data_IF_477582894561
#
_entry.id   IF_477582894561
#
_cell.length_a   1.000
_cell.length_b   1.000
_cell.length_c   1.000
_cell.angle_alpha   90.00
_cell.angle_beta   90.00
_cell.angle_gamma   90.00
#
_symmetry.space_group_name_H-M   'P 1'
#
loop_
_entity.id
_entity.type
_entity.pdbx_description
1 polymer ?
#
# COMPACT_ATOMS: atom_id res chain seq x y z
N UNK A 1 10.44 13.30 16.77
CA UNK A 1 10.60 14.12 17.68
C UNK A 1 11.49 15.10 17.34
N UNK A 2 10.84 16.60 17.17
CA UNK A 2 12.25 17.53 16.70
C UNK A 2 13.19 17.94 17.95
N UNK A 3 13.62 17.35 18.78
CA UNK A 3 14.12 16.69 20.09
C UNK A 3 15.35 16.25 19.72
N UNK A 4 15.12 15.21 18.74
CA UNK A 4 16.06 14.11 18.20
C UNK A 4 16.91 14.48 17.40
N UNK A 5 17.54 16.26 17.05
CA UNK A 5 18.59 16.43 15.72
C UNK A 5 19.59 17.33 16.37
N UNK A 6 19.45 17.58 17.82
CA UNK A 6 20.70 18.32 18.87
C UNK A 6 21.74 17.39 19.16
N UNK A 7 22.44 17.33 19.11
CA UNK A 7 23.93 15.97 19.08
C UNK A 7 23.94 16.38 20.74
N UNK A 8 23.75 17.94 21.48
CA UNK A 8 23.92 17.80 23.02
C UNK A 8 22.59 16.95 23.63
N UNK A 9 21.07 16.80 22.91
CA UNK A 9 20.28 16.66 23.26
C UNK A 9 19.72 14.82 23.45
N UNK A 10 20.41 14.40 21.76
CA UNK A 10 20.61 13.13 22.38
C UNK A 10 20.62 12.09 23.53
N UNK A 11 21.94 12.96 24.10
CA UNK A 11 22.47 11.84 25.31
C UNK A 11 21.30 11.81 25.90
N UNK A 12 20.78 12.92 26.62
CA UNK A 12 19.65 13.11 27.44
C UNK A 12 18.42 12.18 27.47
N UNK A 13 18.13 12.37 25.84
CA UNK A 13 17.05 11.68 25.34
C UNK A 13 17.14 9.86 25.87
N UNK A 14 17.85 9.37 25.20
CA UNK A 14 18.65 8.17 25.10
C UNK A 14 18.54 7.73 26.65
N UNK A 15 19.66 9.09 27.90
CA UNK A 15 19.19 8.65 29.19
C UNK A 15 18.37 8.52 29.47
N UNK A 16 17.19 9.29 29.45
CA UNK A 16 15.93 9.06 29.34
C UNK A 16 14.78 7.98 29.27
N UNK A 17 14.93 7.67 27.88
CA UNK A 17 14.35 6.19 27.21
C UNK A 17 14.83 5.37 28.06
N UNK A 18 16.26 5.11 28.52
CA UNK A 18 16.59 4.19 29.21
C UNK A 18 15.72 3.87 30.41
N UNK A 19 15.81 4.83 31.15
CA UNK A 19 15.75 5.02 32.61
C UNK A 19 13.99 4.77 32.44
N UNK A 20 13.25 5.17 31.56
CA UNK A 20 11.81 4.62 31.87
C UNK A 20 11.25 3.04 31.31
N UNK A 21 12.47 2.55 30.04
CA UNK A 21 12.46 1.26 29.57
C UNK A 21 13.07 0.53 31.16
N UNK A 22 13.75 0.98 31.89
CA UNK A 22 14.99 0.33 32.91
C UNK A 22 13.24 0.20 34.23
N UNK A 23 12.97 1.45 34.43
CA UNK A 23 11.96 1.64 35.59
C UNK A 23 10.46 0.45 35.30
N UNK A 24 9.98 0.49 34.11
CA UNK A 24 8.82 -0.23 33.20
C UNK A 24 8.80 -1.49 33.83
N UNK A 25 10.70 -2.27 33.32
CA UNK A 25 10.94 -3.58 33.27
C UNK A 25 11.34 -4.12 34.75
N UNK A 26 12.15 -3.43 35.35
CA UNK A 26 12.33 -3.84 36.67
C UNK A 26 12.64 -2.19 37.95
N UNK A 27 11.44 -1.58 37.72
CA UNK A 27 11.15 -0.75 38.58
C UNK A 27 10.21 -1.30 40.25
N UNK A 28 10.33 -1.17 41.53
CA UNK A 28 10.47 -1.44 42.30
C UNK A 28 9.61 -2.82 42.30
N UNK A 29 9.63 -3.85 42.50
CA UNK A 29 9.09 -5.09 42.40
C UNK A 29 7.43 -5.44 43.00
N UNK A 30 7.10 -4.65 43.57
CA UNK A 30 5.50 -4.94 43.99
C UNK A 30 4.68 -3.57 43.69
N UNK A 31 5.06 -3.31 42.35
CA UNK A 31 4.09 -2.33 41.49
C UNK A 31 3.36 -2.79 40.41
N UNK A 32 3.82 -3.63 39.95
CA UNK A 32 3.28 -4.55 38.67
C UNK A 32 3.80 -3.89 37.48
N UNK A 33 4.47 -2.80 37.50
CA UNK A 33 5.27 -1.78 35.94
C UNK A 33 5.48 -3.12 34.81
N UNK A 34 5.91 -4.06 35.17
CA UNK A 34 6.43 -5.02 34.27
C UNK A 34 5.03 -6.06 33.76
N UNK A 35 3.90 -6.04 33.84
CA UNK A 35 2.89 -6.42 33.79
C UNK A 35 1.89 -5.58 32.96
N UNK A 36 1.82 -4.11 33.24
CA UNK A 36 1.49 -3.25 32.93
C UNK A 36 1.81 -2.68 31.61
N UNK A 37 2.98 -2.79 31.46
CA UNK A 37 3.90 -2.46 30.16
C UNK A 37 3.74 -3.34 29.02
N UNK A 38 3.68 -4.74 29.83
CA UNK A 38 3.64 -5.52 28.60
C UNK A 38 1.81 -5.56 28.08
N UNK A 39 0.97 -5.42 29.05
CA UNK A 39 -0.28 -5.07 28.77
C UNK A 39 -0.72 -3.88 27.73
N UNK A 40 -0.15 -2.99 27.88
CA UNK A 40 0.18 -2.02 27.24
C UNK A 40 0.55 -2.16 25.34
N UNK A 41 1.79 -2.54 25.67
CA UNK A 41 2.33 -2.74 24.23
C UNK A 41 1.19 -4.12 23.85
N UNK A 42 0.38 -5.03 24.15
CA UNK A 42 -0.11 -5.81 23.82
C UNK A 42 -1.45 -4.98 23.05
N UNK A 43 -2.17 -3.90 24.00
CA UNK A 43 -3.23 -3.05 23.48
C UNK A 43 -2.61 -2.08 22.01
N UNK A 44 -1.48 -1.81 22.15
CA UNK A 44 -0.83 -1.03 21.17
C UNK A 44 -0.51 -2.17 19.87
N UNK A 45 -0.69 -3.48 19.82
CA UNK A 45 -0.01 -4.28 18.66
C UNK A 45 -1.50 -4.54 18.57
N UNK A 46 -2.70 -4.32 19.11
CA UNK A 46 -4.33 -4.15 18.41
C UNK A 46 -4.38 -3.18 17.87
N UNK A 47 -3.97 -1.95 17.84
CA UNK A 47 -4.06 -0.36 17.33
C UNK A 47 -4.73 0.16 17.75
N UNK A 48 -4.76 0.14 19.37
CA UNK A 48 -5.39 0.89 20.17
C UNK A 48 -5.10 2.12 20.37
N UNK A 49 -5.35 3.50 20.09
CA UNK A 49 -4.65 4.84 20.09
C UNK A 49 -3.98 4.86 21.47
N UNK A 50 -2.51 5.18 21.94
CA UNK A 50 -1.26 5.39 22.65
C UNK A 50 -2.30 5.76 23.85
N UNK A 51 -2.90 7.02 23.74
CA UNK A 51 -3.89 7.73 24.94
C UNK A 51 -4.76 6.37 25.78
N UNK A 52 -5.30 5.28 24.77
CA UNK A 52 -6.36 4.68 25.73
C UNK A 52 -5.49 3.47 25.89
N UNK A 53 -4.88 2.99 25.36
CA UNK A 53 -3.50 2.03 25.44
C UNK A 53 -3.34 2.09 26.83
N UNK A 54 -2.52 3.82 27.19
CA UNK A 54 -1.84 3.58 28.50
C UNK A 54 -3.42 3.48 29.71
N UNK A 55 -4.38 4.68 29.72
CA UNK A 55 -5.09 4.54 30.51
C UNK A 55 -5.52 2.90 30.67
N UNK A 56 -5.77 2.28 29.66
CA UNK A 56 -6.68 0.68 30.51
C UNK A 56 -5.24 -0.16 30.59
N UNK A 57 -4.04 0.38 30.69
CA UNK A 57 -3.10 -0.23 31.17
C UNK A 57 -2.30 -0.17 32.57
N UNK A 58 -2.33 1.19 32.62
CA UNK A 58 -1.32 1.98 33.55
C UNK A 58 -2.83 2.19 34.58
N UNK A 59 -2.86 1.87 35.85
CA UNK A 59 -4.01 2.44 36.74
C UNK A 59 -3.53 3.90 37.50
N UNK A 60 -2.56 4.61 36.51
CA UNK A 60 -2.16 6.20 36.86
C UNK A 60 -2.45 6.72 36.01
N UNK A 61 -2.32 8.41 35.87
CA UNK A 61 -1.90 8.75 34.64
C UNK A 61 -0.35 9.07 34.55
N UNK A 62 -0.16 9.63 33.39
CA UNK A 62 1.39 9.86 32.68
C UNK A 62 1.84 11.29 33.78
N UNK A 63 1.39 11.78 34.41
CA UNK A 63 2.34 12.93 35.38
C UNK A 63 2.29 11.86 36.47
N UNK A 64 1.73 10.85 37.29
CA UNK A 64 1.96 10.17 38.24
C UNK A 64 3.22 9.31 37.96
N UNK A 65 3.02 8.44 36.58
CA UNK A 65 4.07 7.67 36.21
C UNK A 65 5.43 8.39 35.76
N UNK A 66 5.52 9.85 35.67
CA UNK A 66 6.51 10.80 35.59
C UNK A 66 7.21 11.06 37.06
N UNK A 67 6.21 10.97 37.57
CA UNK A 67 6.79 11.23 39.16
C UNK A 67 7.51 10.24 39.90
N UNK A 68 6.76 9.01 39.75
CA UNK A 68 8.04 7.65 40.18
C UNK A 68 8.66 7.35 39.23
N UNK A 69 9.05 7.50 37.88
CA UNK A 69 10.36 7.75 37.29
C UNK A 69 11.08 8.23 37.75
N UNK A 70 10.24 10.04 37.97
CA UNK A 70 11.65 10.72 38.91
C UNK A 70 12.33 10.45 40.58
N UNK A 71 11.30 9.99 41.05
CA UNK A 71 11.84 9.36 42.11
C UNK A 71 12.67 7.84 41.97
N UNK A 72 12.11 7.27 41.52
CA UNK A 72 13.72 6.31 40.82
C UNK A 72 14.63 6.51 40.13
N UNK A 73 14.75 7.57 39.67
CA UNK A 73 16.30 7.91 38.75
C UNK A 73 16.58 8.68 40.27
N UNK A 74 15.89 9.40 41.08
CA UNK A 74 16.97 10.07 41.91
C UNK A 74 17.23 9.34 43.18
N UNK A 75 16.66 7.65 43.05
CA UNK A 75 16.83 6.99 43.92
C UNK A 75 18.56 6.70 43.78
N UNK A 76 18.89 6.35 42.94
CA UNK A 76 20.24 6.09 42.00
C UNK A 76 20.71 4.46 42.80
N UNK A 77 19.75 4.02 42.80
CA UNK A 77 19.27 2.48 43.27
C UNK A 77 18.74 1.79 41.59
N UNK A 78 19.49 0.88 41.15
CA UNK A 78 18.86 0.69 39.65
C UNK A 78 18.80 -1.37 40.07
N UNK A 79 18.14 -1.45 39.73
CA UNK A 79 17.52 -2.92 40.21
C UNK A 79 18.20 -4.02 38.78
N UNK A 80 19.25 -5.09 39.15
CA UNK A 80 19.78 -5.18 38.42
C UNK A 80 19.90 -6.96 38.31
N UNK A 81 19.39 -8.01 37.51
CA UNK A 81 19.26 -8.99 37.67
C UNK A 81 21.03 -9.92 37.77
N UNK A 82 20.97 -10.16 38.94
CA UNK A 82 22.30 -11.57 38.68
C UNK A 82 22.11 -13.05 38.46
N UNK A 83 22.90 -13.38 37.45
CA UNK A 83 22.45 -15.01 36.86
C UNK A 83 23.72 -15.02 37.80
N UNK A 84 23.23 -16.39 38.37
CA UNK A 84 24.52 -17.04 38.81
C UNK A 84 24.71 -18.44 37.89
N UNK A 85 25.96 -18.46 37.06
CA UNK A 85 26.17 -19.45 36.07
C UNK A 85 26.13 -20.74 36.82
N UNK A 86 26.30 -21.31 37.88
CA UNK A 86 25.84 -22.46 38.91
C UNK A 86 23.98 -22.53 38.25
N UNK A 87 23.29 -21.39 38.32
CA UNK A 87 21.97 -21.54 38.54
C UNK A 87 20.99 -21.82 36.98
N UNK A 88 22.25 -21.84 35.33
CA UNK A 88 22.03 -21.94 34.42
C UNK A 88 22.21 -23.30 34.06
N UNK A 89 21.33 -24.17 33.79
CA UNK A 89 21.08 -25.31 32.94
C UNK A 89 22.11 -25.26 32.00
N UNK A 90 23.25 -25.20 31.87
CA UNK A 90 24.22 -25.24 31.00
C UNK A 90 24.80 -26.98 31.15
N UNK A 91 24.89 -27.40 29.33
CA UNK A 91 25.28 -28.99 29.41
C UNK A 91 26.61 -29.26 30.04
N UNK A 92 26.59 -29.73 31.20
CA UNK A 92 27.76 -29.95 32.17
C UNK A 92 29.11 -31.13 31.26
N UNK A 93 28.41 -31.54 30.73
CA UNK A 93 29.49 -32.56 29.60
C UNK A 93 29.61 -31.82 28.36
N UNK A 94 30.48 -31.01 28.02
CA UNK A 94 31.37 -30.88 26.32
C UNK A 94 31.57 -32.03 26.04
N UNK A 95 30.88 -32.12 24.70
CA UNK A 95 32.02 -33.11 23.75
C UNK A 95 32.92 -32.22 23.09
N UNK A 96 33.99 -32.48 23.12
CA UNK A 96 35.00 -32.50 22.26
C UNK A 96 35.11 -33.32 21.60
N UNK A 97 35.76 -32.37 20.13
CA UNK A 97 35.97 -33.63 18.85
C UNK A 97 36.85 -33.11 17.95
N UNK A 98 38.35 -33.42 17.27
CA UNK A 98 39.44 -33.06 16.52
C UNK A 98 38.08 -32.37 15.36
N UNK A 99 38.27 -31.05 14.88
CA UNK A 99 37.47 -30.77 13.57
C UNK A 99 38.95 -31.14 11.81
N UNK A 100 38.25 -31.74 11.25
CA UNK A 100 38.80 -31.32 9.70
C UNK A 100 38.96 -30.04 9.40
N UNK A 101 40.27 -30.20 8.22
CA UNK A 101 41.27 -28.85 8.17
C UNK A 101 39.75 -28.33 7.02
N UNK A 102 39.10 -28.92 6.26
CA UNK A 102 37.61 -28.30 5.17
C UNK A 102 36.83 -27.75 6.28
N UNK A 103 36.76 -28.52 7.85
CA UNK A 103 35.13 -28.05 8.19
C UNK A 103 36.27 -26.26 8.92
N UNK A 104 37.57 -26.32 9.51
CA UNK A 104 38.24 -24.93 10.12
C UNK A 104 37.91 -23.93 9.27
N UNK A 105 38.25 -24.30 7.46
CA UNK A 105 38.23 -23.47 6.59
C UNK A 105 37.00 -22.97 6.27
N UNK A 106 35.68 -23.77 6.38
CA UNK A 106 34.57 -22.85 6.09
C UNK A 106 34.30 -22.39 7.17
N UNK A 107 34.92 -22.49 8.54
CA UNK A 107 34.24 -21.74 9.56
C UNK A 107 34.97 -20.53 9.56
N UNK A 108 36.08 -20.60 9.19
CA UNK A 108 36.83 -19.34 9.46
C UNK A 108 36.30 -18.19 8.23
N UNK A 109 36.18 -18.72 7.07
CA UNK A 109 35.79 -18.09 6.09
C UNK A 109 34.29 -17.70 6.59
N UNK A 110 33.42 -18.30 6.73
CA UNK A 110 32.06 -17.78 7.42
C UNK A 110 31.96 -16.65 8.25
N UNK A 111 33.08 -17.00 9.43
CA UNK A 111 33.51 -16.02 10.52
C UNK A 111 34.02 -14.12 9.79
N UNK A 112 34.74 -14.65 8.79
CA UNK A 112 35.26 -13.30 7.94
C UNK A 112 34.68 -12.85 7.83
N UNK A 113 33.35 -13.68 6.90
CA UNK A 113 32.61 -12.61 6.02
C UNK A 113 31.53 -12.14 6.88
N UNK A 114 31.17 -12.13 8.18
CA UNK A 114 30.50 -11.47 8.73
C UNK A 114 31.25 -10.84 9.25
N UNK A 115 32.55 -10.09 9.88
CA UNK A 115 33.25 -9.51 10.69
C UNK A 115 33.66 -8.13 10.03
N UNK A 116 34.26 -7.91 8.82
CA UNK A 116 34.45 -6.26 7.88
C UNK A 116 34.19 -6.83 6.62
N UNK A 117 34.26 -5.43 5.73
CA UNK A 117 34.36 -5.54 4.56
C UNK A 117 35.85 -5.77 3.98
N UNK A 118 36.84 -6.03 4.66
CA UNK A 118 38.48 -5.96 4.47
C UNK A 118 38.74 -7.54 4.82
N UNK A 119 37.72 -8.03 5.37
CA UNK A 119 37.83 -9.87 5.52
C UNK A 119 37.67 -10.26 4.49
N UNK A 120 36.53 -9.83 3.61
CA UNK A 120 35.95 -10.92 2.34
C UNK A 120 37.18 -11.44 1.47
N UNK A 121 38.15 -10.59 1.17
CA UNK A 121 39.41 -11.40 0.15
C UNK A 121 40.03 -12.95 1.48
N UNK A 122 40.12 -12.30 2.68
CA UNK A 122 40.69 -13.47 3.07
C UNK A 122 39.55 -15.02 3.47
N UNK A 123 38.18 -14.27 3.69
CA UNK A 123 37.38 -15.23 3.71
C UNK A 123 37.16 -16.00 2.17
N UNK A 124 37.18 -15.45 1.39
CA UNK A 124 36.89 -15.89 -0.10
C UNK A 124 37.85 -17.20 -0.26
N UNK A 125 39.55 -17.09 0.07
CA UNK A 125 40.71 -17.53 -0.03
C UNK A 125 40.32 -18.90 1.40
N UNK A 126 40.05 -19.15 1.96
CA UNK A 126 39.19 -20.38 2.82
C UNK A 126 38.14 -21.26 1.77
N UNK A 127 37.13 -20.34 1.48
CA UNK A 127 36.29 -21.05 0.68
C UNK A 127 37.22 -21.58 -0.60
N UNK A 128 37.68 -21.48 -1.04
CA UNK A 128 38.62 -21.19 -2.64
C UNK A 128 39.37 -22.69 -1.83
N UNK A 129 40.11 -22.64 -0.62
CA UNK A 129 40.93 -23.88 -0.92
C UNK A 129 40.22 -25.27 -0.01
N UNK A 130 38.94 -25.33 0.31
CA UNK A 130 38.27 -25.90 0.54
C UNK A 130 37.69 -26.58 -0.63
N UNK A 131 37.24 -25.49 -2.09
CA UNK A 131 36.68 -26.09 -3.20
C UNK A 131 38.29 -26.97 -3.96
N UNK A 132 39.47 -26.98 -3.35
CA UNK A 132 40.17 -26.89 -4.29
C UNK A 132 40.61 -28.59 -3.94
N UNK A 133 39.97 -28.91 -2.35
CA UNK A 133 39.93 -30.58 -1.72
C UNK A 133 38.76 -31.49 -2.11
N UNK A 134 37.68 -30.25 -2.34
CA UNK A 134 36.59 -31.24 -2.19
C UNK A 134 35.74 -30.28 -3.26
N UNK A 135 36.12 -30.50 -4.70
CA UNK A 135 35.24 -29.85 -5.77
C UNK A 135 33.76 -30.06 -5.63
N UNK A 136 32.70 -28.88 -5.75
CA UNK A 136 31.63 -29.08 -5.62
C UNK A 136 30.92 -29.00 -4.12
N UNK A 137 31.90 -28.86 -2.53
CA UNK A 137 31.59 -28.44 -1.86
C UNK A 137 30.15 -27.67 -1.60
N UNK A 138 29.01 -27.92 -1.08
CA UNK A 138 28.08 -26.88 -1.29
C UNK A 138 28.49 -25.81 0.08
N UNK A 139 28.97 -25.52 0.90
CA UNK A 139 29.15 -24.84 2.10
C UNK A 139 29.84 -24.00 1.22
N UNK A 140 31.22 -24.53 0.92
CA UNK A 140 31.99 -23.52 0.55
C UNK A 140 31.53 -22.30 -0.60
N UNK A 141 30.88 -23.47 -1.85
CA UNK A 141 29.96 -22.17 -2.59
C UNK A 141 28.85 -21.39 -2.26
N UNK A 142 28.44 -21.81 -1.05
CA UNK A 142 28.01 -20.97 -0.06
C UNK A 142 28.18 -19.40 0.17
N UNK A 143 29.63 -20.14 1.01
CA UNK A 143 30.27 -18.90 0.93
C UNK A 143 30.72 -18.03 0.40
N UNK A 144 31.38 -18.15 -1.02
CA UNK A 144 31.41 -17.16 -1.91
C UNK A 144 30.19 -16.44 -2.17
N UNK A 145 29.12 -17.30 -2.20
CA UNK A 145 27.86 -16.52 -2.38
C UNK A 145 28.01 -15.49 -1.60
N UNK A 146 28.06 -15.53 -0.42
CA UNK A 146 27.98 -14.39 0.55
C UNK A 146 28.93 -13.60 0.36
N UNK A 147 30.53 -13.67 0.37
CA UNK A 147 31.57 -12.57 0.08
C UNK A 147 31.03 -11.62 -1.21
N UNK A 148 30.20 -12.24 -2.05
CA UNK A 148 30.08 -11.83 -3.75
C UNK A 148 28.85 -10.96 -3.24
N UNK A 149 27.81 -11.35 -2.35
CA UNK A 149 26.40 -10.42 -1.91
C UNK A 149 27.18 -9.66 -0.58
N UNK A 150 27.85 -9.34 -0.12
CA UNK A 150 28.47 -8.72 0.82
C UNK A 150 29.09 -7.64 -0.02
N UNK A 151 29.60 -8.11 -1.46
CA UNK A 151 30.11 -7.00 -2.36
C UNK A 151 29.29 -6.05 -3.07
N UNK A 152 28.40 -6.56 -2.90
CA UNK A 152 27.11 -5.86 -4.30
C UNK A 152 27.46 -6.61 -5.03
N UNK A 153 27.99 -7.90 -5.65
CA UNK A 153 28.29 -8.25 -6.87
C UNK A 153 27.20 -9.22 -7.34
N UNK A 154 25.31 -9.05 -7.31
CA UNK A 154 24.78 -9.61 -6.95
C UNK A 154 24.27 -10.65 -8.09
N UNK A 155 24.66 -10.66 -9.47
CA UNK A 155 24.70 -11.09 -10.31
C UNK A 155 26.08 -12.81 -9.49
N UNK A 156 27.55 -12.35 -9.81
CA UNK A 156 28.30 -13.62 -9.66
C UNK A 156 27.74 -14.02 -7.69
N UNK A 157 26.57 -13.54 -6.77
CA UNK A 157 25.82 -14.30 -5.81
C UNK A 157 25.05 -14.99 -6.13
N UNK A 158 24.26 -14.58 -7.12
CA UNK A 158 23.10 -15.93 -7.35
C UNK A 158 24.14 -16.74 -8.20
N UNK A 159 24.96 -16.80 -8.81
CA UNK A 159 25.22 -17.95 -9.35
C UNK A 159 25.92 -18.74 -8.20
N UNK A 160 26.35 -18.70 -7.53
CA UNK A 160 27.55 -19.20 -6.44
C UNK A 160 26.26 -19.99 -5.18
N UNK A 161 25.71 -19.06 -5.34
CA UNK A 161 23.86 -19.67 -4.45
C UNK A 161 23.36 -21.21 -5.63
N UNK A 162 22.71 -20.66 -6.43
CA UNK A 162 22.84 -21.62 -7.62
C UNK A 162 23.46 -22.76 -7.62
N UNK A 163 25.07 -22.67 -7.50
CA UNK A 163 26.05 -23.96 -7.77
C UNK A 163 25.70 -24.70 -6.51
N UNK A 164 25.55 -23.76 -5.27
CA UNK A 164 25.59 -24.90 -3.60
C UNK A 164 24.39 -25.11 -3.77
N UNK A 165 22.99 -24.70 -4.52
CA UNK A 165 21.54 -25.82 -4.45
C UNK A 165 21.92 -26.73 -5.40
N UNK A 166 22.41 -26.91 -6.59
CA UNK A 166 22.87 -27.94 -7.36
C UNK A 166 23.64 -28.78 -6.79
N UNK A 167 24.82 -28.55 -5.87
CA UNK A 167 25.45 -29.29 -5.42
C UNK A 167 24.62 -29.81 -3.88
N UNK A 168 23.99 -29.77 -3.86
CA UNK A 168 22.91 -30.76 -2.41
C UNK A 168 22.90 -29.78 -1.60
N UNK A 169 23.12 -28.56 -1.23
CA UNK A 169 23.21 -27.61 0.01
C UNK A 169 21.81 -28.10 1.29
N UNK A 170 22.24 -28.14 2.18
CA UNK A 170 20.76 -28.20 3.24
C UNK A 170 20.66 -27.08 3.67
N UNK A 171 21.22 -26.30 3.48
CA UNK A 171 21.05 -25.07 4.73
C UNK A 171 20.20 -23.72 3.64
N UNK A 172 18.90 -23.87 4.46
CA UNK A 172 17.70 -23.49 4.40
C UNK A 172 17.29 -21.35 3.45
N UNK A 173 18.95 -21.37 4.24
CA UNK A 173 19.02 -19.78 3.93
C UNK A 173 19.78 -19.53 2.36
N UNK A 174 20.36 -20.42 1.99
CA UNK A 174 21.10 -20.36 0.53
C UNK A 174 19.59 -20.33 -0.67
N UNK A 175 18.80 -21.14 -0.19
CA UNK A 175 17.61 -20.99 -1.52
C UNK A 175 16.97 -19.20 -1.25
N UNK A 176 17.14 -19.02 0.05
CA UNK A 176 16.46 -18.14 0.37
C UNK A 176 17.17 -16.73 -0.12
N UNK A 177 18.48 -16.88 0.01
CA UNK A 177 19.05 -15.71 -0.37
C UNK A 177 19.12 -15.16 -2.39
N UNK A 178 19.30 -17.03 -2.86
CA UNK A 178 18.90 -17.26 -4.54
C UNK A 178 17.94 -16.29 -4.52
N UNK A 179 16.74 -16.62 -4.45
CA UNK A 179 15.47 -16.10 -4.46
C UNK A 179 15.20 -14.53 -4.25
N UNK A 180 16.20 -14.11 -3.08
CA UNK A 180 15.83 -12.78 -2.70
C UNK A 180 16.70 -11.52 -3.76
N UNK A 181 18.00 -12.53 -4.62
CA UNK A 181 18.96 -11.75 -5.54
C UNK A 181 18.50 -11.67 -6.77
N UNK A 182 17.48 -13.11 -7.05
CA UNK A 182 16.69 -12.76 -8.35
C UNK A 182 15.23 -11.97 -8.17
N UNK A 183 15.09 -12.02 -7.06
CA UNK A 183 13.54 -11.07 -6.94
C UNK A 183 14.27 -9.17 -7.38
N UNK A 184 15.44 -8.98 -7.00
CA UNK A 184 15.82 -8.02 -6.68
C UNK A 184 16.29 -7.65 -7.86
N UNK A 185 16.82 -8.28 -8.72
CA UNK A 185 16.94 -8.01 -10.23
C UNK A 185 15.92 -7.84 -10.82
N UNK A 186 14.77 -7.96 -10.61
CA UNK A 186 13.57 -7.37 -11.15
C UNK A 186 13.61 -5.75 -11.60
N UNK A 187 12.77 -5.60 -12.60
CA UNK A 187 12.85 -3.76 -12.76
C UNK A 187 11.90 -3.27 -11.54
N UNK A 188 11.77 -1.92 -10.86
CA UNK A 188 10.75 -1.57 -10.10
C UNK A 188 9.34 -1.76 -10.56
N UNK A 189 8.33 -2.22 -9.98
CA UNK A 189 7.08 -2.55 -10.37
C UNK A 189 6.55 -1.08 -11.06
N UNK A 190 6.02 -1.46 -12.28
CA UNK A 190 5.43 0.07 -13.12
C UNK A 190 4.32 -0.49 -14.13
N UNK A 191 4.21 -1.82 -14.59
CA UNK A 191 4.12 -2.62 -15.68
C UNK A 191 4.12 -3.54 -15.71
N UNK A 192 3.50 -4.46 -16.94
CA UNK A 192 3.39 -6.11 -17.26
C UNK A 192 4.71 -6.36 -17.22
N UNK A 193 5.02 -7.62 -16.48
CA UNK A 193 6.40 -8.25 -16.90
C UNK A 193 6.09 -9.23 -17.99
N UNK A 194 7.57 -8.95 -19.04
CA UNK A 194 7.84 -9.54 -20.20
C UNK A 194 7.82 -10.74 -19.62
N UNK A 195 8.85 -11.41 -20.70
CA UNK A 195 8.60 -13.34 -20.80
C UNK A 195 9.82 -13.76 -19.61
N UNK A 196 11.23 -13.01 -19.46
CA UNK A 196 12.38 -13.33 -18.74
C UNK A 196 12.19 -12.80 -17.48
N UNK A 197 11.04 -11.59 -17.04
CA UNK A 197 10.94 -11.20 -15.40
C UNK A 197 10.31 -12.10 -15.35
N UNK A 198 9.26 -12.65 -15.90
CA UNK A 198 8.20 -13.87 -15.81
C UNK A 198 9.17 -15.09 -15.32
N UNK A 199 10.12 -15.73 -15.95
CA UNK A 199 11.12 -16.68 -15.47
C UNK A 199 12.02 -16.33 -14.51
N UNK A 200 12.12 -15.37 -14.50
CA UNK A 200 13.44 -14.84 -13.09
C UNK A 200 11.79 -14.44 -11.19
N UNK A 201 10.96 -14.13 -11.81
CA UNK A 201 9.87 -13.66 -10.68
C UNK A 201 9.81 -15.64 -10.12
N UNK A 202 9.85 -16.62 -11.34
CA UNK A 202 9.23 -18.09 -10.98
C UNK A 202 10.39 -18.83 -10.05
N UNK A 203 11.77 -18.15 -10.62
CA UNK A 203 12.72 -18.81 -9.92
C UNK A 203 13.10 -18.36 -8.59
N UNK A 204 12.57 -17.32 -8.63
CA UNK A 204 12.75 -16.92 -7.33
C UNK A 204 11.71 -17.08 -5.88
N UNK A 205 10.09 -17.36 -6.85
CA UNK A 205 9.24 -17.85 -5.74
C UNK A 205 9.58 -19.94 -5.73
N UNK A 206 10.17 -20.51 -6.43
CA UNK A 206 10.95 -21.52 -6.43
C UNK A 206 11.65 -21.48 -5.14
N UNK A 207 12.83 -20.78 -5.04
CA UNK A 207 13.90 -21.24 -4.50
C UNK A 207 13.49 -20.48 -3.00
N UNK A 208 12.58 -19.55 -2.54
CA UNK A 208 11.68 -19.41 -1.71
C UNK A 208 10.93 -20.65 -0.91
N UNK A 209 9.89 -21.55 -1.97
CA UNK A 209 9.45 -22.82 -1.59
C UNK A 209 10.36 -24.10 -1.32
N UNK A 210 11.48 -23.81 -1.67
CA UNK A 210 12.74 -24.75 -1.12
C UNK A 210 13.07 -24.27 0.13
N UNK A 211 13.18 -23.39 0.09
CA UNK A 211 13.67 -22.53 1.76
C UNK A 211 12.88 -23.55 2.61
N UNK A 212 11.52 -22.98 2.44
CA UNK A 212 10.44 -23.16 3.67
C UNK A 212 10.29 -24.88 3.99
N UNK A 213 10.45 -25.55 2.68
CA UNK A 213 10.37 -26.91 2.27
C UNK A 213 11.98 -27.33 3.76
N UNK A 214 12.38 -26.83 3.69
CA UNK A 214 13.80 -26.80 4.62
C UNK A 214 13.59 -26.51 5.47
N UNK A 215 13.04 -25.61 5.71
CA UNK A 215 12.98 -24.92 7.46
C UNK A 215 11.42 -24.45 7.29
N UNK A 216 10.26 -25.04 7.45
CA UNK A 216 9.36 -24.84 7.46
C UNK A 216 8.84 -23.46 8.60
N UNK A 217 9.57 -22.98 9.77
CA UNK A 217 9.63 -22.34 10.93
C UNK A 217 10.28 -20.87 10.43
N UNK A 218 10.88 -20.87 8.97
CA UNK A 218 11.27 -19.46 8.56
C UNK A 218 10.18 -18.54 8.09
N UNK A 219 9.99 -17.93 8.72
CA UNK A 219 9.26 -16.80 8.30
C UNK A 219 9.83 -15.62 6.79
N UNK A 220 10.78 -15.50 6.93
CA UNK A 220 11.55 -14.17 6.31
C UNK A 220 11.31 -14.83 4.83
N UNK A 221 11.66 -16.06 4.95
CA UNK A 221 10.77 -17.10 3.38
C UNK A 221 9.72 -17.42 2.95
N UNK A 222 8.34 -17.33 4.03
CA UNK A 222 7.72 -16.77 3.62
C UNK A 222 6.94 -15.66 3.23
N UNK A 223 7.54 -14.87 3.96
CA UNK A 223 7.56 -13.60 3.27
C UNK A 223 7.85 -12.79 1.88
N UNK A 224 8.89 -13.31 1.73
CA UNK A 224 9.59 -13.34 0.60
C UNK A 224 8.51 -14.02 -0.73
N UNK A 225 7.69 -15.12 -0.52
CA UNK A 225 7.57 -16.18 -1.33
C UNK A 225 6.09 -15.55 -1.45
N UNK A 226 5.58 -14.60 0.08
CA UNK A 226 4.15 -13.89 0.07
C UNK A 226 4.02 -12.52 -1.48
N UNK A 227 5.69 -12.06 -0.83
CA UNK A 227 6.06 -11.04 -1.75
C UNK A 227 5.97 -10.76 -3.21
N UNK A 228 6.28 -11.99 -4.00
CA UNK A 228 6.55 -12.10 -5.18
C UNK A 228 4.63 -12.49 -5.95
N UNK A 229 3.97 -12.59 -4.88
CA UNK A 229 2.68 -12.37 -5.27
C UNK A 229 2.34 -10.72 -5.76
N UNK A 230 3.25 -9.61 -5.15
CA UNK A 230 3.06 -8.30 -5.66
C UNK A 230 3.07 -7.93 -6.88
N UNK A 231 4.04 -9.01 -7.92
CA UNK A 231 4.72 -8.50 -8.97
C UNK A 231 3.74 -8.89 -10.24
N UNK A 232 2.55 -9.63 -10.35
CA UNK A 232 1.75 -10.46 -10.89
C UNK A 232 0.14 -9.62 -10.69
N UNK A 233 -0.32 -8.28 -11.81
CA UNK A 233 -1.42 -8.13 -11.45
C UNK A 233 -2.32 -8.66 -11.34
N UNK A 234 -3.05 -8.67 -10.48
CA UNK A 234 -4.53 -9.50 -10.11
C UNK A 234 -5.13 -10.91 -9.80
N UNK A 235 -4.61 -11.33 -10.87
CA UNK A 235 -4.75 -12.41 -11.03
C UNK A 235 -4.45 -14.16 -9.49
N UNK A 236 -3.56 -13.65 -9.15
CA UNK A 236 -2.70 -14.54 -8.18
C UNK A 236 -2.07 -13.55 -6.75
N UNK A 237 -3.15 -12.57 -6.82
CA UNK A 237 -3.10 -11.86 -5.07
C UNK A 237 -3.62 -12.74 -4.62
N UNK A 238 -4.37 -13.83 -4.70
CA UNK A 238 -5.05 -14.61 -3.52
C UNK A 238 -4.40 -15.95 -3.14
N UNK A 239 -3.02 -16.50 -3.82
CA UNK A 239 -2.37 -16.99 -3.79
C UNK A 239 -0.92 -16.32 -2.64
N UNK A 240 -0.81 -15.59 -2.47
CA UNK A 240 0.10 -14.93 -1.82
C UNK A 240 -0.22 -14.46 -0.28
N UNK A 241 -1.65 -14.55 -0.42
CA UNK A 241 -2.40 -13.90 1.08
C UNK A 241 -1.66 -14.64 2.32
N UNK A 242 -1.94 -16.20 2.01
CA UNK A 242 -1.99 -17.05 3.18
C UNK A 242 -0.24 -17.18 3.39
N UNK A 243 0.88 -16.67 2.67
CA UNK A 243 2.25 -16.97 3.13
C UNK A 243 2.45 -15.54 3.71
N UNK A 244 1.74 -14.33 3.69
CA UNK A 244 1.84 -12.90 4.20
C UNK A 244 1.20 -13.01 5.79
N UNK A 245 0.04 -13.45 5.49
CA UNK A 245 -1.08 -14.15 6.94
C UNK A 245 0.31 -14.75 7.96
N UNK A 246 0.74 -15.90 7.48
CA UNK A 246 1.70 -16.89 8.38
C UNK A 246 2.93 -15.70 8.88
N UNK A 247 3.73 -15.00 7.96
CA UNK A 247 4.76 -14.38 8.29
C UNK A 247 4.20 -13.45 9.18
N UNK A 248 3.29 -12.62 9.05
CA UNK A 248 2.70 -11.64 10.01
C UNK A 248 2.43 -11.98 11.30
N UNK A 249 2.03 -13.56 11.50
CA UNK A 249 1.56 -13.80 12.81
C UNK A 249 3.15 -14.17 13.83
N UNK A 250 4.17 -14.61 12.94
CA UNK A 250 5.30 -14.70 13.51
C UNK A 250 5.85 -13.51 13.68
N UNK A 251 5.91 -12.39 12.71
CA UNK A 251 6.44 -11.12 12.61
C UNK A 251 5.58 -10.13 13.09
N UNK A 252 4.66 -10.05 14.03
CA UNK A 252 3.85 -8.93 14.43
C UNK A 252 4.32 -7.66 14.52
N UNK A 253 5.08 -7.12 14.39
CA UNK A 253 6.02 -5.71 14.30
C UNK A 253 6.34 -5.14 13.02
N UNK A 254 6.73 -5.97 12.31
CA UNK A 254 6.61 -5.67 10.92
C UNK A 254 5.86 -5.34 10.09
N UNK A 255 5.76 -3.32 10.12
CA UNK A 255 4.53 -2.94 9.30
C UNK A 255 4.57 -2.79 7.62
N UNK A 256 6.08 -3.10 7.50
CA UNK A 256 6.42 -3.35 5.81
C UNK A 256 5.72 -4.67 5.52
N UNK A 257 5.17 -5.95 6.31
CA UNK A 257 4.78 -6.98 5.65
C UNK A 257 3.38 -6.28 5.89
N UNK A 258 2.93 -5.94 6.75
CA UNK A 258 1.29 -5.55 6.85
C UNK A 258 0.89 -4.59 5.78
N UNK A 259 1.86 -3.83 5.79
CA UNK A 259 1.69 -3.10 3.80
C UNK A 259 1.67 -4.02 2.72
N UNK A 260 2.59 -4.97 2.69
CA UNK A 260 2.43 -5.97 1.55
C UNK A 260 1.09 -6.72 2.09
N UNK A 261 0.87 -7.66 2.80
CA UNK A 261 -0.11 -8.12 2.89
C UNK A 261 -1.43 -7.20 2.85
N UNK A 262 -1.68 -5.71 3.07
CA UNK A 262 -2.64 -5.11 2.48
C UNK A 262 -2.88 -5.05 0.86
N UNK A 263 -1.70 -4.63 0.13
CA UNK A 263 -1.68 -4.49 -1.14
C UNK A 263 -2.21 -5.56 -1.46
N UNK A 264 -2.06 -6.92 -1.44
CA UNK A 264 -2.77 -8.09 -2.13
C UNK A 264 -3.68 -8.31 -1.31
N UNK A 265 -4.15 -8.24 -0.23
CA UNK A 265 -6.12 -7.76 0.03
C UNK A 265 -6.57 -6.65 -0.84
N UNK A 266 -5.91 -5.60 -1.47
CA UNK A 266 -6.60 -4.76 -2.78
C UNK A 266 -6.28 -5.45 -3.48
N UNK A 267 -5.45 -6.22 -4.03
CA UNK A 267 -6.04 -6.95 -5.55
C UNK A 267 -6.61 -8.00 -5.60
N UNK A 268 -6.85 -8.35 -4.10
CA UNK A 268 -7.80 -9.72 -4.28
C UNK A 268 -9.02 -9.54 -4.03
N UNK A 269 -9.72 -7.69 -3.92
CA UNK A 269 -10.93 -7.19 -3.19
C UNK A 269 -11.49 -7.60 -2.23
N UNK A 270 -10.41 -8.38 -1.23
CA UNK A 270 -10.74 -8.47 0.52
C UNK A 270 -10.78 -7.07 0.75
N UNK A 271 -12.24 -6.23 0.63
CA UNK A 271 -11.64 -4.29 0.87
C UNK A 271 -12.06 -5.07 2.88
N UNK A 272 -12.78 -5.85 3.34
CA UNK A 272 -12.88 -5.87 4.67
C UNK A 272 -11.54 -6.03 5.26
N UNK A 273 -11.09 -6.94 4.98
CA UNK A 273 -9.52 -7.80 5.00
C UNK A 273 -8.62 -6.68 5.40
N UNK A 274 -8.61 -5.79 4.19
CA UNK A 274 -7.48 -4.64 3.97
C UNK A 274 -7.91 -3.56 5.13
N UNK A 275 -9.36 -3.23 5.29
CA UNK A 275 -9.50 -1.93 6.19
C UNK A 275 -9.48 -2.40 7.38
N UNK A 276 -9.51 -3.59 8.14
CA UNK A 276 -9.31 -4.03 9.44
C UNK A 276 -7.35 -4.09 9.86
N UNK A 277 -7.10 -4.25 8.68
CA UNK A 277 -5.50 -4.96 8.89
C UNK A 277 -4.81 -3.32 8.79
N UNK A 278 -5.13 -2.12 7.83
CA UNK A 278 -4.56 -0.96 8.25
C UNK A 278 -5.32 0.13 9.31
N UNK A 279 -6.64 -0.39 10.06
CA UNK A 279 -6.88 0.09 11.70
C UNK A 279 -5.94 -0.90 12.39
N UNK A 280 -5.21 -1.69 12.34
CA UNK A 280 -4.84 -2.68 13.11
C UNK A 280 -3.11 -2.07 12.99
N UNK A 281 -2.82 -1.53 11.83
CA UNK A 281 -1.59 -1.21 11.81
C UNK A 281 -0.97 0.26 11.99
N UNK A 282 -2.02 1.07 11.56
CA UNK A 282 -1.74 2.65 11.23
C UNK A 282 -2.60 2.91 12.40
N UNK A 283 -3.60 2.84 13.11
CA UNK A 283 -4.66 3.68 13.62
C UNK A 283 -5.46 4.72 13.45
N UNK A 284 -5.37 5.88 14.14
CA UNK A 284 -5.73 6.92 13.58
C UNK A 284 -5.56 7.12 11.79
N UNK A 285 -4.25 6.80 11.75
CA UNK A 285 -3.46 7.36 10.10
C UNK A 285 -4.31 6.54 8.97
N UNK A 286 -5.10 4.97 9.53
CA UNK A 286 -5.50 4.47 8.84
C UNK A 286 -6.88 5.09 7.66
N UNK A 287 -7.70 5.77 8.71
CA UNK A 287 -8.66 6.27 8.05
C UNK A 287 -8.66 7.26 6.63
N UNK A 288 -7.20 7.75 5.86
CA UNK A 288 -7.22 8.61 5.54
C UNK A 288 -6.90 7.90 4.20
N UNK A 289 -5.60 6.64 4.27
CA UNK A 289 -5.37 5.56 3.20
C UNK A 289 -6.74 5.09 2.79
N UNK A 290 -7.82 4.77 3.77
CA UNK A 290 -9.23 3.99 3.24
C UNK A 290 -9.84 4.80 2.85
N UNK A 291 -10.20 6.35 3.58
CA UNK A 291 -11.33 7.30 2.53
C UNK A 291 -10.04 7.16 1.15
N UNK A 292 -8.91 7.58 0.94
CA UNK A 292 -8.50 7.71 -0.26
C UNK A 292 -8.66 6.56 -1.33
N UNK A 293 -8.65 5.21 -1.07
CA UNK A 293 -9.13 4.05 -1.93
C UNK A 293 -10.65 4.29 -2.05
N UNK A 294 -11.17 4.75 -1.04
CA UNK A 294 -13.24 4.54 -1.15
C UNK A 294 -13.05 5.73 -2.44
N UNK A 295 -12.49 7.07 -2.05
CA UNK A 295 -12.57 7.70 -3.16
C UNK A 295 -11.95 7.52 -4.89
N UNK A 296 -11.20 6.76 -5.06
CA UNK A 296 -10.69 6.02 -6.15
C UNK A 296 -11.26 5.22 -6.71
N UNK A 297 -11.75 4.27 -5.92
CA UNK A 297 -12.75 3.35 -6.25
C UNK A 297 -14.64 4.01 -6.63
N UNK A 298 -15.09 4.92 -5.82
CA UNK A 298 -15.95 5.19 -6.61
C UNK A 298 -15.73 6.17 -7.63
N UNK A 299 -14.81 6.88 -8.10
CA UNK A 299 -14.46 7.87 -9.07
C UNK A 299 -14.56 6.94 -10.59
N UNK A 300 -13.51 5.61 -10.49
CA UNK A 300 -13.91 4.61 -11.57
C UNK A 300 -15.27 4.23 -11.87
N UNK A 301 -16.02 3.97 -10.51
CA UNK A 301 -17.00 3.43 -10.46
C UNK A 301 -18.43 4.23 -11.50
N UNK A 302 -18.77 5.54 -11.01
CA UNK A 302 -18.72 7.26 -11.52
C UNK A 302 -18.38 6.91 -13.39
N UNK A 303 -16.93 6.89 -13.14
CA UNK A 303 -17.21 6.31 -14.80
C UNK A 303 -17.05 5.71 -15.51
N UNK A 304 -17.42 4.51 -15.16
CA UNK A 304 -18.16 3.23 -15.75
C UNK A 304 -19.93 3.64 -15.68
N UNK A 305 -20.18 4.31 -14.84
CA UNK A 305 -21.82 4.61 -14.95
C UNK A 305 -22.02 5.44 -16.01
N UNK A 306 -21.04 6.63 -16.43
CA UNK A 306 -21.06 7.94 -17.09
C UNK A 306 -21.31 6.58 -19.00
N UNK A 307 -20.06 6.24 -18.80
CA UNK A 307 -19.73 5.05 -20.03
C UNK A 307 -21.07 4.33 -20.33
N UNK A 308 -22.00 3.98 -19.29
CA UNK A 308 -23.08 2.86 -19.65
C UNK A 308 -24.50 4.08 -20.20
N UNK A 309 -24.69 5.03 -19.40
CA UNK A 309 -25.01 5.78 -19.56
C UNK A 309 -25.31 6.32 -21.00
N UNK A 310 -24.00 6.97 -21.76
CA UNK A 310 -23.98 7.40 -23.02
C UNK A 310 -24.34 6.04 -23.88
N UNK A 311 -23.72 4.82 -23.69
CA UNK A 311 -23.91 3.66 -24.03
C UNK A 311 -25.61 3.44 -24.19
N UNK A 312 -26.67 3.83 -23.78
CA UNK A 312 -28.09 3.72 -23.15
C UNK A 312 -28.41 4.93 -23.74
N UNK A 313 -28.33 5.99 -24.81
CA UNK A 313 -28.35 7.25 -25.42
C UNK A 313 -29.51 8.52 -23.71
N UNK A 314 -28.66 8.13 -22.31
CA UNK A 314 -29.15 8.89 -21.57
C UNK A 314 -27.84 10.10 -21.30
N UNK A 315 -27.64 10.88 -22.19
CA UNK A 315 -26.89 12.01 -22.18
C UNK A 315 -27.02 12.79 -21.30
N UNK A 316 -27.93 13.02 -21.26
CA UNK A 316 -28.13 13.98 -19.95
C UNK A 316 -28.00 13.64 -18.73
N UNK A 317 -28.33 12.67 -18.22
CA UNK A 317 -27.73 11.78 -16.69
C UNK A 317 -26.55 11.75 -16.64
N UNK A 318 -25.60 11.34 -17.89
CA UNK A 318 -24.24 11.17 -17.88
C UNK A 318 -23.36 12.53 -17.63
N UNK A 319 -24.30 13.63 -18.50
CA UNK A 319 -23.79 14.85 -18.33
C UNK A 319 -23.63 15.48 -17.04
N UNK A 320 -24.78 14.83 -16.03
CA UNK A 320 -24.85 15.18 -15.13
C UNK A 320 -23.99 14.73 -13.89
N UNK A 321 -23.70 13.54 -14.00
CA UNK A 321 -22.33 12.54 -13.40
C UNK A 321 -21.63 13.37 -13.50
N UNK A 322 -21.04 13.19 -14.89
CA UNK A 322 -19.51 14.10 -15.30
C UNK A 322 -19.30 15.22 -14.67
N UNK A 323 -20.22 16.24 -14.65
CA UNK A 323 -20.23 17.34 -14.36
C UNK A 323 -19.72 17.16 -12.88
N UNK A 324 -20.47 16.41 -11.79
CA UNK A 324 -19.98 16.30 -10.34
C UNK A 324 -18.71 15.09 -10.23
N UNK A 325 -18.48 14.46 -10.82
CA UNK A 325 -16.93 13.84 -11.50
C UNK A 325 -15.73 15.27 -11.28
N UNK A 326 -15.99 16.16 -12.16
CA UNK A 326 -15.23 17.33 -12.36
C UNK A 326 -15.03 17.94 -11.26
N UNK A 327 -16.18 18.43 -10.93
CA UNK A 327 -16.00 19.69 -9.48
C UNK A 327 -15.74 18.67 -8.34
N UNK A 328 -15.40 17.23 -8.19
CA UNK A 328 -14.81 16.50 -7.31
C UNK A 328 -13.43 16.21 -7.63
N UNK A 329 -12.71 16.70 -8.49
CA UNK A 329 -11.47 16.02 -8.90
C UNK A 329 -10.10 16.81 -8.51
N UNK A 330 -9.30 16.34 -8.33
CA UNK A 330 -8.13 16.87 -8.25
C UNK A 330 -7.20 17.62 -9.97
N UNK A 331 -6.83 18.78 -9.43
CA UNK A 331 -6.05 19.16 -10.80
C UNK A 331 -5.97 18.79 -12.12
N UNK A 332 -5.08 17.24 -11.57
CA UNK A 332 -4.33 16.61 -13.11
C UNK A 332 -5.43 15.48 -13.77
N UNK A 333 -6.70 15.48 -12.98
CA UNK A 333 -7.79 14.37 -13.29
C UNK A 333 -8.68 15.70 -14.21
N UNK A 334 -8.88 16.68 -13.36
CA UNK A 334 -10.15 17.90 -13.56
C UNK A 334 -9.83 18.31 -15.29
N UNK A 335 -8.78 18.34 -15.16
CA UNK A 335 -8.04 18.98 -16.64
C UNK A 335 -8.76 17.66 -17.94
N UNK A 336 -8.40 16.62 -17.88
CA UNK A 336 -8.79 15.42 -18.50
C UNK A 336 -10.61 15.45 -18.67
N UNK A 337 -10.74 15.72 -17.97
CA UNK A 337 -12.47 15.35 -17.47
C UNK A 337 -12.80 16.36 -18.36
N UNK A 338 -12.34 17.56 -17.88
CA UNK A 338 -12.88 18.24 -18.84
C UNK A 338 -13.10 18.87 -20.55
N UNK A 339 -11.77 18.70 -20.69
CA UNK A 339 -11.99 17.84 -22.34
C UNK A 339 -12.95 17.19 -23.00
N UNK A 340 -12.99 16.09 -21.96
CA UNK A 340 -14.54 14.95 -22.22
C UNK A 340 -15.62 15.76 -21.45
N UNK A 341 -15.93 16.45 -20.91
CA UNK A 341 -17.03 17.09 -20.85
C UNK A 341 -17.73 17.86 -21.83
N UNK A 342 -16.75 18.59 -22.34
CA UNK A 342 -16.73 19.70 -23.60
C UNK A 342 -17.86 19.17 -24.61
N UNK A 343 -16.99 18.47 -25.71
CA UNK A 343 -18.13 17.45 -26.11
C UNK A 343 -19.42 17.29 -26.03
N UNK A 344 -19.84 16.72 -24.65
CA UNK A 344 -21.02 15.74 -24.37
C UNK A 344 -22.02 17.03 -23.98
N UNK A 345 -21.27 17.85 -23.02
CA UNK A 345 -22.39 19.37 -22.87
C UNK A 345 -23.00 19.90 -24.15
N UNK A 346 -22.21 20.12 -25.35
CA UNK A 346 -22.83 20.38 -26.52
C UNK A 346 -23.97 19.65 -26.86
N UNK A 347 -23.53 18.14 -27.01
CA UNK A 347 -24.25 17.58 -27.64
C UNK A 347 -25.79 17.44 -27.01
N UNK A 348 -25.61 17.38 -25.37
CA UNK A 348 -26.50 17.41 -24.52
C UNK A 348 -27.91 19.13 -25.19
N UNK A 349 -26.88 19.86 -25.15
CA UNK A 349 -27.52 21.29 -25.21
C UNK A 349 -27.88 21.19 -26.52
N UNK A 350 -27.52 20.94 -27.68
CA UNK A 350 -28.49 20.58 -28.53
C UNK A 350 -29.27 19.53 -28.69
N UNK A 351 -28.97 18.91 -28.32
CA UNK A 351 -30.50 17.71 -28.44
C UNK A 351 -31.95 18.30 -27.42
N UNK A 352 -31.42 19.24 -26.35
CA UNK A 352 -32.53 19.85 -25.79
C UNK A 352 -32.96 21.34 -26.50
N UNK A 353 -32.60 21.81 -27.07
CA UNK A 353 -32.97 22.86 -28.25
C UNK A 353 -33.61 22.03 -29.57
N UNK A 354 -33.45 21.01 -29.72
CA UNK A 354 -33.98 20.18 -30.87
C UNK A 354 -35.42 19.92 -30.01
N UNK A 355 -35.65 19.10 -29.08
CA UNK A 355 -36.51 18.57 -28.29
C UNK A 355 -37.54 20.01 -28.14
N UNK A 356 -37.18 21.19 -27.60
CA UNK A 356 -38.02 22.11 -27.21
C UNK A 356 -38.47 22.39 -28.62
N UNK A 357 -37.93 23.28 -29.87
CA UNK A 357 -37.96 23.50 -30.92
C UNK A 357 -39.14 22.57 -31.20
N UNK A 358 -39.36 21.55 -31.59
CA UNK A 358 -40.07 20.60 -31.52
C UNK A 358 -41.31 20.54 -30.90
N UNK A 359 -41.31 20.61 -29.57
CA UNK A 359 -42.46 21.31 -28.68
C UNK A 359 -43.25 22.20 -28.96
N UNK A 360 -42.42 23.19 -29.44
CA UNK A 360 -43.33 24.60 -30.08
C UNK A 360 -43.39 24.26 -31.37
N UNK A 361 -43.17 23.18 -32.40
CA UNK A 361 -43.77 23.37 -33.60
C UNK A 361 -45.09 22.65 -33.32
N UNK A 362 -45.28 21.50 -32.13
CA UNK A 362 -46.58 20.93 -31.98
C UNK A 362 -47.62 21.99 -30.92
N UNK A 363 -46.76 22.66 -30.38
CA UNK A 363 -47.71 23.93 -30.01
C UNK A 363 -48.16 24.86 -31.16
N UNK A 364 -48.01 24.69 -31.90
CA UNK A 364 -47.82 26.14 -32.96
C UNK A 364 -49.09 25.00 -33.75
N UNK A 365 -49.46 23.76 -33.83
CA UNK A 365 -50.21 23.00 -34.64
C UNK A 365 -51.83 23.08 -34.04
N UNK A 366 -51.48 23.91 -32.25
CA UNK A 366 -52.63 23.94 -31.53
C UNK A 366 -53.12 25.29 -31.72
N UNK A 367 -54.38 25.08 -30.58
CA UNK A 367 -54.60 26.79 -30.28
C UNK A 367 -53.40 27.61 -29.34
N UNK A 368 -52.16 27.29 -28.93
CA UNK A 368 -51.85 27.80 -28.30
C UNK A 368 -50.65 28.71 -28.81
N UNK A 369 -50.71 29.91 -29.32
CA UNK A 369 -49.75 30.50 -30.08
C UNK A 369 -48.28 31.03 -28.94
N UNK A 370 -48.87 31.67 -27.64
CA UNK A 370 -48.59 32.38 -26.83
C UNK A 370 -47.32 30.98 -26.24
N UNK A 371 -47.53 30.16 -26.19
CA UNK A 371 -46.80 29.12 -25.88
C UNK A 371 -45.82 28.58 -26.99
N UNK A 372 -46.05 28.53 -27.88
CA UNK A 372 -44.97 27.96 -29.29
C UNK A 372 -44.36 29.14 -29.49
N UNK A 373 -44.67 30.56 -29.33
CA UNK A 373 -43.78 31.78 -29.02
C UNK A 373 -43.04 31.84 -28.52
N UNK A 374 -43.03 31.67 -26.82
CA UNK A 374 -42.09 31.12 -25.94
C UNK A 374 -40.88 29.85 -26.19
N UNK A 375 -41.55 28.92 -26.50
CA UNK A 375 -40.67 28.16 -26.70
C UNK A 375 -39.86 28.36 -28.15
N UNK A 376 -40.17 29.03 -29.16
CA UNK A 376 -39.19 29.24 -29.96
C UNK A 376 -38.20 30.61 -30.11
N UNK A 377 -38.94 31.43 -28.90
CA UNK A 377 -38.31 32.57 -28.45
C UNK A 377 -36.28 32.00 -27.38
N UNK A 378 -36.99 30.94 -26.87
CA UNK A 378 -36.13 30.17 -25.96
C UNK A 378 -35.34 29.81 -26.47
N UNK A 379 -35.21 28.83 -27.48
CA UNK A 379 -33.92 28.38 -28.98
C UNK A 379 -33.82 29.20 -29.25
N UNK A 380 -34.08 29.96 -29.74
CA UNK A 380 -33.25 31.24 -30.63
C UNK A 380 -32.38 32.05 -29.28
N UNK A 381 -32.80 31.92 -28.12
CA UNK A 381 -31.49 32.39 -27.13
C UNK A 381 -30.59 31.53 -26.46
N UNK A 382 -31.10 30.15 -26.50
CA UNK A 382 -29.98 28.97 -25.99
C UNK A 382 -29.56 28.38 -26.55
N UNK A 383 -30.32 28.07 -27.74
CA UNK A 383 -29.17 26.82 -29.01
C UNK A 383 -27.87 27.79 -29.34
N UNK A 384 -26.71 26.66 -29.40
CA UNK A 384 -25.34 26.57 -30.16
C UNK A 384 -25.49 26.21 -31.90
N UNK A 385 -26.77 25.86 -32.23
CA UNK A 385 -26.18 25.04 -33.88
C UNK A 385 -26.97 26.48 -34.18
N UNK A 386 -26.03 27.67 -35.22
CA UNK A 386 -26.89 28.78 -35.88
C UNK A 386 -27.73 28.03 -36.58
N UNK A 387 -28.02 27.13 -37.61
CA UNK A 387 -29.05 26.95 -38.24
C UNK A 387 -30.36 26.87 -37.51
N UNK A 388 -30.11 26.11 -36.35
CA UNK A 388 -31.61 25.57 -35.63
C UNK A 388 -31.82 27.70 -35.18
N UNK A 389 -31.05 27.91 -34.48
CA UNK A 389 -31.28 29.92 -34.13
C UNK A 389 -31.89 30.60 -34.89
N UNK A 390 -31.41 30.26 -36.11
CA UNK A 390 -32.14 30.86 -37.15
C UNK A 390 -33.25 30.68 -37.46
N UNK A 391 -33.86 29.48 -37.43
CA UNK A 391 -34.94 29.29 -37.77
C UNK A 391 -35.79 29.44 -36.25
N UNK A 392 -35.46 29.16 -35.53
CA UNK A 392 -36.52 29.72 -34.37
C UNK A 392 -36.66 31.35 -34.11
N UNK A 393 -35.68 32.06 -34.71
CA UNK A 393 -36.05 33.57 -34.92
C UNK A 393 -37.06 33.74 -35.96
N UNK A 394 -37.19 33.40 -37.09
CA UNK A 394 -37.70 33.28 -38.44
C UNK A 394 -39.48 33.03 -37.96
N UNK A 395 -39.36 31.68 -37.07
CA UNK A 395 -40.87 31.60 -36.43
C UNK A 395 -41.31 32.26 -35.41
N UNK A 396 -40.41 32.74 -34.53
CA UNK A 396 -40.79 34.13 -33.26
C UNK A 396 -41.17 35.71 -34.21
N UNK A 397 -40.91 35.72 -35.21
CA UNK A 397 -41.46 36.70 -36.67
C UNK A 397 -42.69 36.28 -37.39
N UNK A 398 -42.74 35.38 -37.87
CA UNK A 398 -43.74 34.84 -38.18
C UNK A 398 -44.81 34.85 -37.55
N UNK A 399 -44.96 34.09 -36.22
CA UNK A 399 -45.95 33.99 -34.95
C UNK A 399 -46.16 35.18 -34.67
N UNK A 400 -45.51 36.35 -34.48
CA UNK A 400 -45.91 37.69 -33.68
C UNK A 400 -46.61 38.44 -35.21
N UNK A 401 -45.89 38.28 -36.16
CA UNK A 401 -46.94 38.87 -37.18
C UNK A 401 -48.13 38.75 -37.24
N UNK A 402 -48.65 37.02 -37.24
CA UNK A 402 -49.52 36.61 -37.24
C UNK A 402 -50.65 37.08 -36.17
N UNK A 403 -50.37 37.36 -34.69
CA UNK A 403 -50.67 37.14 -33.34
C UNK A 403 -50.79 38.91 -33.67
N UNK A 404 -50.14 39.75 -34.39
CA UNK A 404 -50.47 41.03 -34.36
C UNK A 404 -51.75 41.05 -35.77
N UNK A 405 -52.08 40.47 -36.56
CA UNK A 405 -52.52 40.63 -37.68
C UNK A 405 -54.35 40.40 -36.64
N UNK A 406 -53.95 39.01 -36.48
CA UNK A 406 -55.20 38.60 -35.53
C UNK A 406 -55.84 39.79 -34.20
N UNK A 407 -54.81 40.37 -33.94
CA UNK A 407 -55.28 41.19 -32.80
C UNK A 407 -55.86 42.52 -33.82
N UNK A 408 -55.47 43.26 -34.94
CA UNK A 408 -56.20 43.86 -35.89
C UNK A 408 -57.69 43.69 -36.41
N UNK A 409 -57.77 42.07 -36.37
CA UNK A 409 -58.82 41.92 -36.84
C UNK A 409 -60.12 41.56 -35.92
N UNK A 410 -59.91 41.18 -34.48
CA UNK A 410 -60.84 41.48 -33.80
C UNK A 410 -61.64 42.62 -33.70
N UNK A 411 -62.65 42.52 -34.09
CA UNK A 411 -64.17 43.37 -33.82
C UNK A 411 -64.36 44.12 -32.71
N UNK A 412 -63.96 45.47 -32.19
CA UNK A 412 -64.00 45.81 -30.99
C UNK A 412 -65.31 45.12 -30.39
N UNK A 413 -64.97 45.24 -29.57
CA UNK A 413 -66.08 44.54 -28.71
C UNK A 413 -67.11 45.37 -28.73
N UNK A 414 -68.43 45.51 -29.00
CA UNK A 414 -69.34 46.71 -28.46
C UNK A 414 -69.47 46.61 -27.34
N UNK A 415 -69.13 47.72 -26.44
CA UNK A 415 -69.95 48.18 -25.17
C UNK A 415 -70.83 48.00 -25.01
N UNK A 416 -72.01 47.38 -24.67
CA UNK A 416 -73.18 47.66 -23.86
C UNK A 416 -73.55 46.93 -22.44
#
# INVERSE_FOLDING_TARGET
>A
SPEYNERSRQGLFYAQSWALVHFLLRGDSGSGRKEQLAQFLSRLQEGRPVDEAFRASFPVDERELLSELSRYVRGNRFAYTVVRLPELDVPKEMRVAGMEREEVLLRLGELLTRVSGETLGRAESHFRAVLESVPSQPEALAGIGHVRMRQREEGEAAEFFRLSMDAGSRDFRVPFHYGNLRLKALPIAGGSLGEEERRVLAQARQAFQKSIETNPEFAEARAALGRTYLWEEDTRAAEGIPHLEAALQQLPSRTDLAMELASLYEAAGEDAKFEGLLRRVLGSHAERVIEQKRRTAQFRRSLAEVNELLSGKKDAEALALMERLVAGAQSEVRDALEEELAPLRRGVSRNLAVRRYNEAMAQLHGPDYDAALAGFAEVAATAEDPELVKKARERVAEIREYLSWKKRQRPAAKSR
#
